data_IF_770273503208
#
_entry.id   IF_770273503208
#
_cell.length_a   1.000
_cell.length_b   1.000
_cell.length_c   1.000
_cell.angle_alpha   90.00
_cell.angle_beta   90.00
_cell.angle_gamma   90.00
#
_symmetry.space_group_name_H-M   'P 1'
#
loop_
_entity.id
_entity.type
_entity.pdbx_description
1 polymer ?
#
# COMPACT_ATOMS: atom_id res chain seq x y z
N UNK A 1 21.22 -23.18 -17.42
CA UNK A 1 19.80 -22.75 -16.99
C UNK A 1 20.28 -21.37 -16.48
N UNK A 2 19.83 -20.58 -16.86
CA UNK A 2 20.61 -18.77 -16.85
C UNK A 2 19.40 -18.52 -15.18
N UNK A 3 20.79 -18.62 -14.29
CA UNK A 3 20.35 -17.86 -13.42
C UNK A 3 20.16 -16.58 -13.40
N UNK A 4 19.14 -15.87 -13.70
CA UNK A 4 18.83 -14.43 -13.94
C UNK A 4 18.41 -14.18 -12.64
N UNK A 5 19.66 -13.53 -12.20
CA UNK A 5 19.59 -12.79 -11.07
C UNK A 5 18.43 -11.30 -11.00
N UNK A 6 17.24 -11.69 -11.30
CA UNK A 6 16.03 -10.33 -11.37
C UNK A 6 16.28 -9.99 -9.70
N UNK A 7 16.18 -8.89 -10.06
CA UNK A 7 16.32 -8.10 -8.60
C UNK A 7 15.14 -8.63 -7.82
N UNK A 8 15.06 -8.62 -6.80
CA UNK A 8 13.81 -8.41 -5.84
C UNK A 8 13.00 -7.18 -6.15
N UNK A 9 11.86 -7.45 -6.32
CA UNK A 9 11.22 -6.18 -6.90
C UNK A 9 10.63 -6.09 -5.60
N UNK A 10 9.80 -4.46 -5.20
CA UNK A 10 8.72 -4.11 -4.02
C UNK A 10 7.61 -4.55 -4.36
N UNK A 11 7.12 -5.43 -3.89
CA UNK A 11 5.28 -5.69 -4.19
C UNK A 11 4.51 -4.81 -3.98
N UNK A 12 4.38 -4.57 -2.52
CA UNK A 12 3.86 -3.13 -1.55
C UNK A 12 4.30 -2.72 -0.74
N UNK A 13 4.17 -1.67 0.07
CA UNK A 13 4.64 -1.57 1.40
C UNK A 13 3.40 -0.97 2.68
N UNK A 14 3.48 -1.42 3.18
CA UNK A 14 1.79 -1.40 4.19
C UNK A 14 2.51 -0.03 4.95
N UNK A 15 1.25 0.55 5.06
CA UNK A 15 1.49 1.90 5.83
C UNK A 15 0.38 2.05 6.89
N UNK A 16 0.69 2.00 8.09
CA UNK A 16 -0.62 2.15 9.17
C UNK A 16 -0.90 3.72 9.85
N UNK A 17 -2.18 4.03 9.48
CA UNK A 17 -2.34 5.38 10.18
C UNK A 17 -3.76 4.97 10.94
N UNK A 18 -3.66 6.07 12.16
CA UNK A 18 -5.16 5.99 13.00
C UNK A 18 -6.42 5.70 12.75
N UNK A 19 -6.62 6.26 11.87
CA UNK A 19 -8.25 6.33 10.73
C UNK A 19 -7.90 6.67 9.45
N UNK A 20 -8.40 5.25 8.53
CA UNK A 20 -8.37 5.63 7.32
C UNK A 20 -8.97 6.41 6.30
N UNK A 21 -10.04 6.97 7.00
CA UNK A 21 -10.61 8.18 6.06
C UNK A 21 -9.93 9.35 6.14
N UNK A 22 -9.33 9.91 7.71
CA UNK A 22 -8.25 10.80 7.22
C UNK A 22 -7.35 10.40 6.72
N UNK A 23 -6.88 9.53 7.00
CA UNK A 23 -5.34 9.05 6.45
C UNK A 23 -5.51 9.08 4.66
N UNK A 24 -6.51 8.70 4.28
CA UNK A 24 -6.78 8.88 2.73
C UNK A 24 -6.68 10.69 2.17
N UNK A 25 -7.48 10.90 2.91
CA UNK A 25 -7.61 13.10 3.15
C UNK A 25 -5.96 13.50 2.90
N UNK A 26 -5.33 12.78 3.75
CA UNK A 26 -4.11 13.60 4.22
C UNK A 26 -3.14 13.14 3.26
N UNK A 27 -3.14 12.20 2.32
CA UNK A 27 -2.62 11.64 1.01
C UNK A 27 -3.26 12.11 -0.26
N UNK A 28 -4.13 12.99 -0.21
CA UNK A 28 -4.74 13.77 -0.92
C UNK A 28 -4.70 15.03 -1.14
N UNK A 29 -4.22 15.53 -0.17
CA UNK A 29 -3.91 16.88 -0.02
C UNK A 29 -2.20 16.92 -0.36
N UNK A 30 -1.72 15.79 -0.30
CA UNK A 30 0.01 15.90 -0.93
C UNK A 30 -0.56 15.39 -2.39
N UNK A 31 -1.79 15.65 -3.66
CA UNK A 31 -1.65 15.28 -4.52
C UNK A 31 -1.81 13.49 -4.96
N UNK A 32 -1.76 12.49 -3.99
CA UNK A 32 -1.82 11.29 -4.60
C UNK A 32 -3.25 10.94 -4.79
N UNK A 33 -3.53 10.14 -5.70
CA UNK A 33 -5.37 9.42 -5.38
C UNK A 33 -4.83 7.62 -4.60
N UNK A 34 -5.95 7.94 -4.50
CA UNK A 34 -6.16 6.45 -3.44
C UNK A 34 -7.40 5.64 -4.26
N UNK A 35 -7.09 4.82 -4.39
CA UNK A 35 -8.62 3.44 -4.60
C UNK A 35 -9.11 2.73 -2.91
N UNK A 36 -10.26 2.93 -2.76
CA UNK A 36 -10.50 2.09 -1.44
C UNK A 36 -10.64 0.74 -2.03
N UNK A 37 -9.77 0.20 -1.32
CA UNK A 37 -9.93 -1.81 -1.20
C UNK A 37 -11.12 -2.16 -0.66
N UNK A 38 -11.10 -1.84 0.74
CA UNK A 38 -12.62 -2.39 1.71
C UNK A 38 -12.79 -1.32 2.85
N UNK A 39 -13.60 -1.55 3.76
CA UNK A 39 -13.45 -0.67 4.42
C UNK A 39 -12.50 -0.48 5.78
N UNK A 40 -11.33 -0.80 5.54
CA UNK A 40 -10.01 -0.89 6.53
C UNK A 40 -8.64 -0.90 5.73
N UNK A 41 -8.86 -0.64 4.21
CA UNK A 41 -7.50 -0.19 3.44
C UNK A 41 -8.07 0.58 2.04
N UNK A 42 -6.59 1.11 1.81
CA UNK A 42 -6.78 1.75 0.48
C UNK A 42 -5.30 1.64 -0.34
N UNK A 43 -5.27 1.80 -1.68
CA UNK A 43 -3.94 1.29 -2.13
C UNK A 43 -4.01 2.69 -3.03
N UNK A 44 -2.68 2.77 -2.98
CA UNK A 44 -1.89 3.94 -4.01
C UNK A 44 -1.11 3.48 -4.92
N UNK A 45 -1.05 3.25 -5.93
CA UNK A 45 -0.46 2.32 -7.64
C UNK A 45 0.20 2.89 -7.65
N UNK A 46 1.58 2.23 -8.32
CA UNK A 46 2.71 2.88 -8.97
C UNK A 46 2.47 2.27 -10.58
N UNK A 47 3.42 3.09 -11.50
CA UNK A 47 3.12 2.48 -13.02
C UNK A 47 3.69 1.18 -12.74
N UNK A 48 4.77 0.89 -12.35
CA UNK A 48 5.61 -0.22 -12.56
C UNK A 48 4.66 -1.29 -11.74
N UNK A 49 3.00 -1.55 -10.67
CA UNK A 49 2.71 -2.46 -10.68
C UNK A 49 2.57 -2.45 -9.08
N UNK A 50 4.06 -1.91 -8.31
CA UNK A 50 3.61 -1.98 -6.95
C UNK A 50 3.10 -0.64 -6.70
N UNK A 51 2.59 -0.84 -5.49
CA UNK A 51 1.42 -0.35 -4.36
C UNK A 51 2.10 0.23 -2.90
N UNK A 52 1.31 0.99 -2.45
CA UNK A 52 1.30 1.21 -0.68
C UNK A 52 -0.42 1.26 -0.65
N UNK A 53 0.05 0.41 0.70
CA UNK A 53 -1.08 -0.21 1.18
C UNK A 53 -1.56 0.44 2.96
N UNK A 54 -2.18 1.49 2.43
CA UNK A 54 -2.85 2.11 3.94
C UNK A 54 -3.97 1.79 4.60
N UNK A 55 -4.13 1.62 5.87
CA UNK A 55 -4.89 0.74 6.87
C UNK A 55 -5.00 1.28 7.91
N UNK A 56 -5.96 0.88 8.79
CA UNK A 56 -6.32 1.54 10.21
C UNK A 56 -6.42 0.87 11.26
N UNK A 57 -6.53 -0.94 10.84
CA UNK A 57 -6.88 -1.78 11.66
C UNK A 57 -5.61 -2.57 11.97
N UNK A 58 -5.74 -3.45 12.94
CA UNK A 58 -4.18 -4.29 13.64
C UNK A 58 -4.71 -5.41 12.51
N UNK A 59 -5.67 -5.66 11.82
CA UNK A 59 -5.73 -6.92 10.72
C UNK A 59 -5.35 -6.56 9.33
N UNK A 60 -4.69 -5.73 8.98
CA UNK A 60 -3.88 -5.26 8.20
C UNK A 60 -2.53 -5.44 8.26
N UNK A 61 -2.16 -6.08 8.97
CA UNK A 61 -0.52 -6.49 9.58
C UNK A 61 -0.23 -7.85 9.43
N UNK A 62 -1.16 -8.31 8.79
CA UNK A 62 -0.59 -9.72 8.71
C UNK A 62 -0.09 -10.53 7.16
N UNK A 63 1.16 -11.32 7.82
CA UNK A 63 2.02 -12.05 7.01
C UNK A 63 2.88 -11.40 5.73
N UNK A 64 3.80 -10.31 6.38
CA UNK A 64 4.88 -10.23 6.04
C UNK A 64 5.76 -11.44 6.28
N UNK A 65 5.89 -12.46 5.19
CA UNK A 65 6.77 -14.09 5.20
C UNK A 65 8.38 -13.17 5.98
#
# INVERSE_FOLDING_TARGET
MKNQNIPLKIGHVPIKVKNLQSGIKDFEKLGFTLTLGSKHNAFMYFKDGSFLETFDTDLGAFNIL
#
